data_IF_728459792092
#
_entry.id   IF_728459792092
#
_cell.length_a   1.000
_cell.length_b   1.000
_cell.length_c   1.000
_cell.angle_alpha   90.00
_cell.angle_beta   90.00
_cell.angle_gamma   90.00
#
_symmetry.space_group_name_H-M   'P 1'
#
loop_
_entity.id
_entity.type
_entity.pdbx_description
1 polymer ?
#
# COMPACT_ATOMS: atom_id res chain seq x y z
N UNK A 1 -29.75 -26.48 -11.36
CA UNK A 1 -28.67 -25.68 -11.47
C UNK A 1 -27.58 -25.47 -10.40
N UNK A 2 -26.60 -26.75 -10.90
CA UNK A 2 -25.71 -26.55 -9.39
C UNK A 2 -25.06 -25.12 -9.01
N UNK A 3 -25.46 -24.29 -7.98
CA UNK A 3 -24.64 -23.30 -7.28
C UNK A 3 -23.47 -24.02 -6.93
N UNK A 4 -22.42 -23.63 -7.67
CA UNK A 4 -20.98 -23.97 -7.52
C UNK A 4 -21.14 -22.75 -6.17
N UNK A 5 -20.64 -23.39 -5.11
CA UNK A 5 -20.28 -22.30 -3.93
C UNK A 5 -18.88 -21.94 -4.42
N UNK A 6 -18.92 -20.57 -4.43
CA UNK A 6 -18.00 -19.09 -4.98
C UNK A 6 -16.91 -19.82 -3.80
N UNK A 7 -15.05 -20.90 -4.86
CA UNK A 7 -14.70 -20.85 -3.87
C UNK A 7 -14.15 -19.69 -2.75
N UNK A 8 -13.81 -19.53 -1.59
CA UNK A 8 -13.48 -18.79 -1.15
C UNK A 8 -12.08 -18.64 -0.91
N UNK A 9 -11.36 -17.57 -1.20
CA UNK A 9 -10.01 -17.08 -1.17
C UNK A 9 -9.17 -16.10 0.12
N UNK A 10 -8.15 -16.41 0.17
CA UNK A 10 -7.88 -15.16 1.08
C UNK A 10 -6.91 -14.27 0.22
N UNK A 11 -7.33 -13.40 0.41
CA UNK A 11 -7.00 -12.15 -0.23
C UNK A 11 -5.78 -11.39 0.90
N UNK A 12 -4.65 -10.40 0.67
CA UNK A 12 -3.47 -9.93 0.75
C UNK A 12 -3.65 -8.61 0.35
N UNK A 13 -3.72 -7.65 1.42
CA UNK A 13 -3.64 -6.18 0.81
C UNK A 13 -2.40 -5.93 1.61
N UNK A 14 -1.61 -4.90 0.90
CA UNK A 14 -0.54 -4.46 1.04
C UNK A 14 -0.74 -2.81 0.53
N UNK A 15 -1.25 -2.33 0.95
CA UNK A 15 -0.82 -0.56 0.89
C UNK A 15 0.39 -0.08 1.82
N UNK A 16 0.36 1.36 0.91
CA UNK A 16 1.25 2.33 1.76
C UNK A 16 0.58 2.27 3.38
N UNK A 17 1.40 2.69 4.36
CA UNK A 17 0.91 2.83 5.63
C UNK A 17 0.90 3.88 5.96
N UNK A 18 -0.22 4.90 4.81
CA UNK A 18 -0.78 6.42 5.09
C UNK A 18 -2.29 6.30 4.88
N UNK A 19 -2.68 6.92 5.24
CA UNK A 19 -4.80 7.00 5.08
C UNK A 19 -5.13 7.05 3.82
N UNK A 20 -4.43 7.50 3.24
CA UNK A 20 -5.07 7.30 1.68
C UNK A 20 -4.94 6.29 0.94
N UNK A 21 -4.01 5.36 0.76
CA UNK A 21 -3.57 3.99 0.07
C UNK A 21 -4.58 2.87 1.05
N UNK A 22 -4.32 3.21 3.16
CA UNK A 22 -5.28 2.65 3.67
C UNK A 22 -6.67 2.48 3.10
N UNK A 23 -7.07 3.46 3.33
CA UNK A 23 -8.52 3.58 2.72
C UNK A 23 -9.36 3.34 1.38
N UNK A 24 -8.49 3.96 0.51
CA UNK A 24 -8.49 2.88 -0.47
C UNK A 24 -9.14 1.32 -0.93
N UNK A 25 -7.62 0.93 0.05
CA UNK A 25 -7.64 -0.50 0.26
C UNK A 25 -8.78 -0.84 1.12
N UNK A 26 -9.47 -0.45 1.98
CA UNK A 26 -10.60 -0.76 2.58
C UNK A 26 -11.71 -0.72 2.01
N UNK A 27 -11.93 0.35 1.12
CA UNK A 27 -13.23 0.34 0.02
C UNK A 27 -13.36 -1.48 -0.97
N UNK A 28 -12.44 -1.39 -1.30
CA UNK A 28 -12.11 -2.76 -2.41
C UNK A 28 -12.37 -4.08 -1.28
N UNK A 29 -11.50 -4.36 -0.03
CA UNK A 29 -11.52 -5.02 0.96
C UNK A 29 -13.08 -5.49 1.06
N UNK A 30 -13.77 -4.13 1.90
CA UNK A 30 -15.30 -4.51 1.72
C UNK A 30 -15.70 -5.37 0.97
N UNK A 31 -15.86 -4.63 -0.30
CA UNK A 31 -16.82 -5.82 -1.10
C UNK A 31 -16.09 -6.93 -1.77
N UNK A 32 -15.26 -6.69 -1.60
CA UNK A 32 -14.30 -9.04 -1.53
C UNK A 32 -14.81 -9.48 -0.23
N UNK A 33 -14.58 -8.77 1.20
CA UNK A 33 -15.60 -9.47 2.45
C UNK A 33 -16.83 -10.21 1.88
N UNK A 34 -17.00 -9.32 1.67
CA UNK A 34 -19.13 -9.26 1.18
C UNK A 34 -19.13 -10.29 0.27
N UNK A 35 -18.40 -10.56 -0.66
CA UNK A 35 -18.36 -11.85 -1.07
C UNK A 35 -17.75 -13.29 -0.53
N UNK A 36 -17.73 -12.85 0.54
CA UNK A 36 -17.05 -14.46 1.15
C UNK A 36 -15.64 -14.73 1.44
N UNK A 37 -15.11 -13.95 0.71
CA UNK A 37 -13.55 -13.87 0.57
C UNK A 37 -12.94 -13.50 2.31
N UNK A 38 -11.46 -14.08 2.76
CA UNK A 38 -11.21 -14.09 3.44
C UNK A 38 -10.21 -12.87 3.27
N UNK A 39 -10.00 -11.42 4.13
CA UNK A 39 -9.33 -11.03 3.85
C UNK A 39 -7.93 -10.10 5.04
N UNK A 40 -6.55 -10.26 4.38
CA UNK A 40 -5.72 -10.33 5.32
C UNK A 40 -4.96 -8.63 5.02
N UNK A 41 -4.44 -7.75 6.23
CA UNK A 41 -3.30 -6.41 6.03
C UNK A 41 -2.83 -6.82 6.45
N UNK A 42 -1.41 -6.71 5.61
CA UNK A 42 -0.11 -6.49 5.85
C UNK A 42 -0.14 -4.76 6.08
N UNK A 43 0.46 -4.78 7.24
CA UNK A 43 0.94 -3.08 7.51
C UNK A 43 1.16 -3.06 8.31
N UNK A 44 2.13 -1.61 8.57
CA UNK A 44 3.02 -1.36 9.51
C UNK A 44 2.56 -1.82 11.15
N UNK A 45 3.50 -1.80 11.82
CA UNK A 45 3.17 -2.26 13.30
C UNK A 45 2.06 -0.80 14.00
N UNK A 46 2.46 0.35 13.36
CA UNK A 46 2.07 1.80 14.11
C UNK A 46 0.53 1.72 13.80
N UNK A 47 -0.25 1.48 12.96
CA UNK A 47 -1.44 0.38 12.19
C UNK A 47 -2.55 -0.09 12.96
N UNK A 48 -1.58 -0.94 14.30
CA UNK A 48 -2.50 -2.27 15.18
C UNK A 48 -4.00 -1.42 15.76
N UNK A 49 -4.37 -2.20 15.51
CA UNK A 49 -6.28 -2.59 15.83
C UNK A 49 -6.98 -1.05 14.90
N UNK A 50 -6.41 -0.88 14.51
CA UNK A 50 -7.06 0.42 13.23
C UNK A 50 -8.01 -0.22 12.14
N UNK A 51 -7.44 -1.26 11.70
CA UNK A 51 -8.28 -1.94 10.28
C UNK A 51 -8.92 -3.15 11.24
N UNK A 52 -8.89 -3.85 12.41
CA UNK A 52 -9.56 -4.48 12.78
C UNK A 52 -11.06 -4.33 12.69
N UNK A 53 -11.36 -3.15 13.30
CA UNK A 53 -13.14 -2.78 13.37
C UNK A 53 -13.91 -2.79 12.01
N UNK A 54 -13.11 -3.04 11.26
CA UNK A 54 -13.68 -3.57 9.88
C UNK A 54 -14.12 -4.91 9.51
N UNK A 55 -13.82 -5.21 10.21
CA UNK A 55 -13.63 -7.08 10.45
C UNK A 55 -12.61 -7.68 9.13
N UNK A 56 -11.02 -7.18 9.13
CA UNK A 56 -10.25 -7.71 8.14
C UNK A 56 -9.36 -7.69 9.42
N UNK A 57 -8.79 -9.02 9.37
CA UNK A 57 -7.42 -9.35 10.01
C UNK A 57 -6.50 -8.83 9.55
N UNK A 58 -5.82 -8.21 10.73
CA UNK A 58 -4.38 -7.59 10.24
C UNK A 58 -3.09 -8.68 10.68
N UNK A 59 -1.69 -8.00 10.20
CA UNK A 59 -0.71 -8.45 10.09
C UNK A 59 0.29 -7.70 10.38
N UNK A 60 1.18 -7.53 11.15
CA UNK A 60 1.80 -6.38 11.74
C UNK A 60 3.29 -6.61 11.34
N UNK A 61 3.78 -5.82 10.42
CA UNK A 61 5.43 -6.08 10.39
C UNK A 61 6.08 -4.67 10.39
N UNK A 62 7.39 -4.30 10.48
CA UNK A 62 8.39 -3.76 10.95
C UNK A 62 8.51 -2.71 12.26
N UNK A 63 8.74 -1.92 12.50
CA UNK A 63 9.21 -1.13 13.95
C UNK A 63 7.92 -0.80 13.95
N UNK A 64 7.89 -0.46 15.64
CA UNK A 64 6.49 0.68 15.57
C UNK A 64 7.04 2.27 15.37
N UNK A 65 6.69 2.50 14.48
CA UNK A 65 6.54 4.14 13.67
C UNK A 65 5.22 4.61 14.63
N UNK A 66 5.68 6.31 14.61
CA UNK A 66 4.28 6.97 14.18
C UNK A 66 4.01 7.89 12.88
N UNK A 67 3.44 7.01 12.13
CA UNK A 67 3.18 7.58 10.92
C UNK A 67 3.15 8.87 10.42
N UNK A 68 1.50 9.14 11.33
CA UNK A 68 1.14 10.46 11.10
C UNK A 68 2.31 12.26 11.56
N UNK A 69 3.10 11.63 12.87
CA UNK A 69 4.50 12.39 13.27
C UNK A 69 5.38 12.43 12.24
N UNK A 70 5.49 11.26 11.54
CA UNK A 70 6.76 11.31 10.71
C UNK A 70 6.12 12.48 9.15
N UNK A 71 4.87 12.30 9.09
CA UNK A 71 4.42 12.58 7.99
C UNK A 71 4.70 14.19 8.14
N UNK A 72 3.79 14.81 9.34
CA UNK A 72 3.79 16.22 9.56
C UNK A 72 5.36 16.58 9.77
N UNK A 73 6.25 15.76 10.14
CA UNK A 73 7.48 16.64 10.21
C UNK A 73 7.99 16.80 8.76
N UNK A 74 7.83 15.33 7.91
CA UNK A 74 8.01 15.93 6.67
C UNK A 74 7.39 17.04 5.81
N UNK A 75 6.18 17.12 6.19
CA UNK A 75 5.79 18.38 5.84
C UNK A 75 6.57 19.49 5.70
N UNK A 76 6.58 19.71 7.30
CA UNK A 76 7.29 21.07 7.86
C UNK A 76 8.42 20.94 7.69
N UNK A 77 9.43 20.32 7.35
CA UNK A 77 10.86 20.20 6.73
C UNK A 77 10.46 20.59 5.15
N UNK A 78 9.55 20.61 4.43
CA UNK A 78 9.43 20.89 3.14
C UNK A 78 8.39 22.14 2.79
N UNK A 79 7.68 22.73 3.93
CA UNK A 79 7.03 23.77 3.58
C UNK A 79 7.45 24.88 3.06
N UNK A 80 8.97 25.19 3.31
CA UNK A 80 9.40 26.65 2.23
C UNK A 80 9.30 26.08 0.61
N UNK A 81 9.66 24.52 0.29
CA UNK A 81 10.28 24.53 -1.08
C UNK A 81 8.67 24.28 -1.58
N UNK A 82 7.55 23.69 -0.64
CA UNK A 82 6.54 23.44 -1.36
C UNK A 82 5.57 24.70 -1.74
N UNK A 83 5.58 25.79 -1.62
CA UNK A 83 5.31 27.16 -1.67
C UNK A 83 6.52 27.58 -3.54
N UNK A 84 7.27 27.17 -3.97
CA UNK A 84 7.90 27.34 -4.95
C UNK A 84 7.08 27.02 -5.96
N UNK A 85 7.16 27.06 -7.26
CA UNK A 85 6.98 26.59 -8.64
C UNK A 85 6.80 25.26 -8.68
N UNK A 86 6.08 24.68 -9.12
CA UNK A 86 5.59 23.06 -9.57
C UNK A 86 7.37 22.53 -10.06
N UNK A 87 8.17 23.46 -10.99
CA UNK A 87 9.06 23.04 -11.52
C UNK A 87 10.14 22.52 -10.55
N UNK A 88 10.37 23.59 -9.59
CA UNK A 88 11.59 23.72 -8.73
C UNK A 88 11.19 22.70 -7.06
N UNK A 89 9.91 22.14 -7.31
CA UNK A 89 9.73 21.55 -6.16
C UNK A 89 10.01 20.00 -6.92
N UNK A 90 10.37 19.74 -8.47
CA UNK A 90 10.61 18.50 -8.94
C UNK A 90 11.30 17.98 -7.78
N UNK A 91 12.54 18.45 -7.24
CA UNK A 91 13.67 18.29 -6.80
C UNK A 91 14.04 17.63 -5.31
N UNK A 92 12.84 17.93 -4.41
CA UNK A 92 12.03 17.29 -3.53
C UNK A 92 11.77 15.85 -3.39
N UNK A 93 11.03 15.74 -4.77
CA UNK A 93 10.20 14.56 -5.07
C UNK A 93 10.92 13.24 -5.16
N UNK A 94 11.84 13.77 -6.20
CA UNK A 94 13.02 13.26 -7.03
C UNK A 94 13.40 12.45 -6.28
N UNK A 95 14.40 13.34 -5.70
CA UNK A 95 15.50 12.94 -4.26
C UNK A 95 15.00 12.72 -3.11
N UNK A 96 14.20 13.08 -2.77
CA UNK A 96 13.93 12.81 -1.12
C UNK A 96 12.91 11.93 -0.91
N UNK A 97 11.35 12.17 -1.59
CA UNK A 97 10.68 11.23 -1.46
C UNK A 97 10.50 9.96 -1.65
N UNK A 98 11.27 9.76 -3.36
CA UNK A 98 11.84 8.45 -3.85
C UNK A 98 12.84 7.83 -2.90
N UNK A 99 13.82 8.27 -2.26
CA UNK A 99 14.72 7.96 -1.69
C UNK A 99 13.96 7.36 -0.41
N UNK A 100 13.23 7.81 0.40
CA UNK A 100 12.80 7.25 1.52
C UNK A 100 11.49 6.41 1.18
N UNK A 101 11.03 6.54 0.12
CA UNK A 101 10.16 4.99 -0.43
C UNK A 101 10.95 3.85 -0.55
N UNK A 102 12.13 4.26 -1.43
CA UNK A 102 12.64 3.07 -1.55
C UNK A 102 13.20 2.64 -0.23
N UNK A 103 13.92 3.16 0.84
CA UNK A 103 14.73 2.88 1.78
C UNK A 103 13.24 2.06 2.84
N UNK A 104 12.34 2.37 2.73
CA UNK A 104 11.39 1.79 3.12
C UNK A 104 11.17 0.51 2.99
N UNK A 105 11.23 0.28 1.66
CA UNK A 105 10.72 -1.15 0.44
C UNK A 105 11.75 -2.07 0.76
N UNK A 106 13.24 -1.45 0.97
CA UNK A 106 14.04 -2.32 1.41
C UNK A 106 14.13 -2.97 3.03
N UNK A 107 13.88 -1.85 3.65
CA UNK A 107 13.79 -2.22 4.96
C UNK A 107 12.49 -3.39 5.02
N UNK A 108 11.50 -3.35 4.36
CA UNK A 108 10.49 -3.98 4.80
C UNK A 108 10.22 -5.39 4.17
N UNK A 109 10.82 -5.29 3.14
CA UNK A 109 10.71 -6.55 2.15
C UNK A 109 10.81 -7.81 2.59
N UNK A 110 12.07 -7.95 3.60
CA UNK A 110 12.25 -9.05 4.86
C UNK A 110 11.21 -9.72 5.20
N UNK A 111 10.38 -8.64 6.04
CA UNK A 111 9.37 -8.65 6.68
C UNK A 111 7.57 -9.49 6.23
N UNK A 112 7.65 -8.66 4.72
CA UNK A 112 6.49 -9.15 4.11
C UNK A 112 6.78 -10.63 3.27
N UNK A 113 7.79 -10.33 2.79
CA UNK A 113 8.17 -12.18 2.54
C UNK A 113 7.69 -13.38 3.38
N UNK A 114 8.64 -13.02 4.59
CA UNK A 114 7.57 -13.89 5.36
C UNK A 114 6.68 -13.79 5.88
N UNK A 115 5.68 -12.73 6.16
CA UNK A 115 4.20 -12.90 5.87
C UNK A 115 4.08 -13.35 5.13
N UNK A 116 4.22 -13.59 3.92
CA UNK A 116 3.60 -14.39 2.72
C UNK A 116 3.64 -15.49 2.58
N UNK A 117 4.65 -16.16 3.21
CA UNK A 117 5.08 -17.54 3.64
C UNK A 117 4.09 -17.96 4.55
N UNK A 118 3.61 -17.32 5.23
CA UNK A 118 2.70 -17.59 7.13
C UNK A 118 1.11 -17.60 6.01
N UNK A 119 0.81 -16.29 5.40
CA UNK A 119 -0.44 -16.37 5.66
C UNK A 119 -0.77 -17.31 4.04
N UNK A 120 0.50 -17.68 2.66
CA UNK A 120 -0.05 -18.09 2.12
C UNK A 120 -1.23 -17.77 1.04
N UNK A 121 -1.09 -15.90 0.54
CA UNK A 121 -2.54 -15.74 0.02
C UNK A 121 -2.62 -16.09 -1.22
N UNK A 122 -4.13 -16.33 -1.61
CA UNK A 122 -4.04 -16.92 -3.04
C UNK A 122 -4.36 -15.74 -4.00
N UNK A 123 -3.79 -14.36 -3.76
CA UNK A 123 -3.91 -13.34 -4.22
C UNK A 123 -3.34 -12.21 -3.62
N UNK A 124 -2.38 -11.48 -4.05
CA UNK A 124 -1.98 -10.28 -3.67
C UNK A 124 -2.59 -8.82 -4.10
N UNK A 125 -3.42 -7.40 -3.28
CA UNK A 125 -3.36 -6.81 -3.78
C UNK A 125 -2.54 -5.58 -3.00
N UNK A 126 -1.72 -5.02 -4.02
CA UNK A 126 -0.61 -3.90 -3.11
C UNK A 126 -0.80 -2.53 -3.98
N UNK A 127 -1.12 -1.77 -2.94
CA UNK A 127 -1.33 -0.01 -3.21
C UNK A 127 -0.27 0.85 -2.88
N UNK A 128 1.13 0.68 -3.36
CA UNK A 128 2.16 1.23 -3.11
C UNK A 128 2.31 1.90 -4.02
N UNK A 129 4.04 3.04 -4.26
CA UNK A 129 4.10 3.80 -5.51
C UNK A 129 5.33 2.68 -6.03
N UNK A 130 6.08 1.74 -5.07
CA UNK A 130 6.95 1.19 -5.48
C UNK A 130 6.72 -0.17 -4.93
N UNK A 131 6.53 -1.25 -5.82
CA UNK A 131 6.24 -2.43 -5.69
C UNK A 131 7.46 -3.77 -4.90
N UNK A 132 6.41 -4.11 -3.78
CA UNK A 132 7.94 -4.79 -3.30
C UNK A 132 8.54 -6.04 -3.87
N UNK A 133 9.84 -6.30 -4.24
CA UNK A 133 9.94 -7.66 -4.32
C UNK A 133 9.46 -9.02 -4.06
N UNK A 134 9.28 -8.90 -2.74
CA UNK A 134 9.13 -10.09 -2.08
C UNK A 134 6.97 -10.43 -2.87
N UNK A 135 6.78 -9.13 -3.42
CA UNK A 135 5.06 -9.64 -4.06
C UNK A 135 5.35 -9.89 -5.59
N UNK A 136 6.41 -9.63 -5.99
CA UNK A 136 6.95 -10.37 -7.14
C UNK A 136 7.46 -11.66 -7.65
N UNK A 137 8.29 -12.10 -6.41
CA UNK A 137 8.79 -13.24 -6.73
C UNK A 137 8.05 -14.07 -5.75
N UNK A 138 6.88 -14.15 -5.07
CA UNK A 138 6.05 -14.83 -4.01
C UNK A 138 5.55 -15.84 -4.98
N UNK A 139 5.40 -16.28 -6.31
CA UNK A 139 4.55 -17.13 -7.29
C UNK A 139 3.29 -17.01 -6.74
N UNK A 140 2.76 -15.98 -6.05
CA UNK A 140 1.36 -15.61 -5.99
C UNK A 140 0.68 -14.77 -6.91
N UNK A 141 -0.02 -14.41 -7.67
CA UNK A 141 -1.28 -13.60 -8.29
C UNK A 141 -1.24 -12.24 -7.58
N UNK A 142 -0.68 -10.76 -8.43
CA UNK A 142 -0.75 -9.91 -7.90
C UNK A 142 -1.63 -8.98 -9.11
N UNK A 143 -2.17 -7.96 -7.92
CA UNK A 143 -2.81 -6.65 -8.61
C UNK A 143 -2.32 -5.50 -8.00
N UNK A 144 -1.58 -4.55 -9.21
CA UNK A 144 -1.92 -3.50 -8.56
C UNK A 144 -2.88 -1.96 -8.28
N UNK A 145 -3.17 -1.66 -6.90
CA UNK A 145 -4.25 -1.20 -6.89
C UNK A 145 -3.73 0.25 -7.18
N UNK A 146 -3.64 1.74 -7.60
CA UNK A 146 -3.67 2.70 -7.87
C UNK A 146 -4.84 3.69 -7.73
N UNK A 147 -4.14 4.32 -5.87
CA UNK A 147 -5.53 5.21 -5.24
C UNK A 147 -4.88 6.32 -5.47
N UNK A 148 -3.70 6.83 -6.04
CA UNK A 148 -3.02 8.03 -6.48
C UNK A 148 -4.01 8.75 -7.72
N UNK A 149 -3.60 9.54 -8.52
CA UNK A 149 -4.17 10.59 -9.31
C UNK A 149 -3.66 9.19 -10.78
N UNK A 150 -4.73 9.16 -11.70
CA UNK A 150 -4.23 7.86 -12.35
C UNK A 150 -3.34 8.44 -13.68
N UNK A 151 -2.55 9.32 -13.80
CA UNK A 151 -2.13 9.97 -14.53
C UNK A 151 -1.16 9.14 -15.24
N UNK A 152 -0.08 8.47 -14.32
CA UNK A 152 1.27 7.41 -15.25
C UNK A 152 0.58 6.33 -15.26
N UNK A 153 -0.84 5.98 -15.39
CA UNK A 153 -1.52 5.07 -16.03
C UNK A 153 -2.42 5.77 -17.40
N UNK A 154 -2.46 6.78 -17.30
CA UNK A 154 -2.74 7.43 -19.13
C UNK A 154 -1.87 8.41 -19.62
N UNK A 155 -0.99 7.91 -20.01
CA UNK A 155 0.35 8.70 -20.70
C UNK A 155 -0.13 9.81 -22.01
N UNK A 156 -1.38 8.91 -22.49
CA UNK A 156 -2.10 9.69 -23.47
C UNK A 156 -2.75 10.72 -23.44
N UNK A 157 -3.10 11.19 -22.41
CA UNK A 157 -3.93 12.47 -21.99
C UNK A 157 -2.92 13.43 -20.75
N UNK A 158 -1.94 13.13 -20.56
CA UNK A 158 -0.74 13.96 -19.58
C UNK A 158 -0.97 14.97 -20.19
N UNK A 159 -0.60 16.36 -19.33
CA UNK A 159 -0.41 17.56 -19.80
C UNK A 159 0.94 17.49 -20.06
N UNK A 160 1.13 18.78 -21.70
CA UNK A 160 3.07 18.53 -21.42
C UNK A 160 3.37 19.40 -20.10
N UNK A 161 4.74 18.15 -20.23
CA UNK A 161 5.64 18.26 -19.51
C UNK A 161 6.41 19.88 -19.75
#
# INVERSE_FOLDING_TARGET
>A
MSSSSKKQLTILFVPLDTLGHIHASIGIAELLKQRGHRIVFGIATGWRGKISPYGFEEFLYGEETKPAQIYINFIKACADELRKNSYDQLAIFEHSVQRNLTNNVKYNDPFLRDLIKQIKPNIIIVDHYICQPAIVTAGVPWVWLMSSNPLGLNEENCPPR
#
